data_IF_064121665675
#
_entry.id   IF_064121665675
#
_cell.length_a   1.000
_cell.length_b   1.000
_cell.length_c   1.000
_cell.angle_alpha   90.00
_cell.angle_beta   90.00
_cell.angle_gamma   90.00
#
_symmetry.space_group_name_H-M   'P 1'
#
loop_
_entity.id
_entity.type
_entity.pdbx_description
1 polymer ?
#
# COMPACT_ATOMS: atom_id res chain seq x y z
N UNK A 1 -11.32 -11.84 1.68
CA UNK A 1 -10.84 -10.62 0.44
C UNK A 1 -12.04 -10.23 0.14
N UNK A 2 -12.20 -9.37 0.03
CA UNK A 2 -13.68 -7.89 -0.40
C UNK A 2 -13.33 -7.32 -1.53
N UNK A 3 -14.55 -7.20 -2.70
CA UNK A 3 -14.27 -6.34 -3.70
C UNK A 3 -14.73 -5.07 -3.48
N UNK A 4 -14.21 -3.84 -3.35
CA UNK A 4 -15.13 -2.64 -3.31
C UNK A 4 -14.51 -1.84 -4.37
N UNK A 5 -15.17 -0.97 -5.81
CA UNK A 5 -14.89 -0.33 -6.67
C UNK A 5 -14.35 -0.80 -7.60
N UNK A 6 -13.87 -2.39 -7.57
CA UNK A 6 -13.16 -2.98 -8.87
C UNK A 6 -11.84 -3.48 -8.37
N UNK A 7 -11.48 -3.13 -6.67
CA UNK A 7 -10.33 -3.11 -6.33
C UNK A 7 -10.55 -4.43 -5.27
N UNK A 8 -9.28 -5.06 -4.89
CA UNK A 8 -9.19 -6.28 -3.85
C UNK A 8 -8.69 -5.23 -2.66
N UNK A 9 -9.92 -5.70 -1.57
CA UNK A 9 -9.17 -5.14 0.12
C UNK A 9 -9.09 -6.45 0.54
N UNK A 10 -8.11 -6.48 1.86
CA UNK A 10 -8.24 -7.23 2.90
C UNK A 10 -8.92 -6.49 3.49
N UNK A 11 -10.13 -7.55 4.58
CA UNK A 11 -11.04 -7.10 5.89
C UNK A 11 -10.54 -7.80 6.46
N UNK A 12 -9.42 -7.73 7.74
CA UNK A 12 -8.98 -7.95 8.59
C UNK A 12 -9.29 -7.55 9.91
N UNK A 13 -9.91 -8.02 11.50
CA UNK A 13 -10.61 -7.50 12.38
C UNK A 13 -10.97 -6.12 12.29
N UNK A 14 -12.16 -6.00 11.46
CA UNK A 14 -12.96 -4.70 11.33
C UNK A 14 -11.80 -3.60 10.14
N UNK A 15 -10.52 -3.88 10.18
CA UNK A 15 -9.62 -3.02 8.85
C UNK A 15 -9.57 -3.53 7.78
N UNK A 16 -9.97 -2.47 7.15
CA UNK A 16 -9.75 -2.18 5.25
C UNK A 16 -8.73 -1.99 4.74
N UNK A 17 -7.74 -3.13 4.14
CA UNK A 17 -6.60 -2.66 3.27
C UNK A 17 -6.33 -3.23 1.86
N UNK A 18 -6.23 -2.05 1.18
CA UNK A 18 -6.12 -2.45 -0.30
C UNK A 18 -5.11 -3.42 -0.43
N UNK A 19 -5.39 -4.43 -1.79
CA UNK A 19 -4.26 -5.56 -1.94
C UNK A 19 -3.34 -4.67 -2.80
N UNK A 20 -2.21 -4.40 -2.79
CA UNK A 20 -1.12 -4.04 -3.90
C UNK A 20 -0.61 -5.35 -4.29
N UNK A 21 -1.09 -5.75 -5.68
CA UNK A 21 -0.33 -6.75 -6.67
C UNK A 21 1.12 -6.30 -7.07
N UNK A 22 1.74 -7.45 -7.00
CA UNK A 22 3.25 -7.56 -7.67
C UNK A 22 3.76 -7.83 -9.03
N UNK A 23 3.30 -6.32 -9.43
CA UNK A 23 3.49 -5.97 -10.81
C UNK A 23 4.00 -5.14 -10.99
N UNK A 24 5.19 -5.16 -12.61
CA UNK A 24 5.55 -3.79 -12.98
C UNK A 24 4.91 -2.97 -14.10
N UNK A 25 5.00 -1.38 -13.84
CA UNK A 25 4.25 -0.49 -14.39
C UNK A 25 5.83 0.38 -14.60
N UNK A 26 5.42 0.82 -16.25
CA UNK A 26 6.69 1.39 -16.62
C UNK A 26 8.03 0.73 -15.98
N UNK A 27 8.38 -0.27 -15.88
CA UNK A 27 9.64 -0.86 -15.55
C UNK A 27 10.10 -0.61 -14.49
N UNK A 28 8.66 -0.18 -13.33
CA UNK A 28 8.77 0.16 -11.89
C UNK A 28 8.05 -0.78 -11.02
N UNK A 29 8.39 -1.43 -9.77
CA UNK A 29 7.36 -2.32 -8.93
C UNK A 29 6.04 -0.91 -8.40
N UNK A 30 5.04 -1.77 -8.92
CA UNK A 30 3.44 -0.81 -8.17
C UNK A 30 4.15 -0.64 -6.54
N UNK A 31 4.99 -1.45 -5.81
CA UNK A 31 5.05 -1.82 -4.18
C UNK A 31 6.04 -0.08 -4.18
N UNK A 32 7.12 0.16 -5.06
CA UNK A 32 8.52 0.95 -5.09
C UNK A 32 7.64 1.89 -5.21
N UNK A 33 6.44 1.96 -6.66
CA UNK A 33 5.60 3.46 -6.92
C UNK A 33 5.43 3.79 -5.44
N UNK A 34 4.63 3.25 -5.40
CA UNK A 34 3.22 3.24 -3.54
C UNK A 34 4.72 4.23 -2.84
N UNK A 35 5.96 3.32 -2.42
CA UNK A 35 6.18 3.78 -1.64
C UNK A 35 7.41 4.92 -1.75
N UNK A 36 7.39 5.13 -3.20
CA UNK A 36 8.07 6.65 -2.98
C UNK A 36 7.14 7.34 -3.13
N UNK A 37 6.06 7.31 -4.06
CA UNK A 37 4.43 8.31 -3.74
C UNK A 37 4.49 8.86 -2.16
N UNK A 38 4.59 8.09 -1.32
CA UNK A 38 4.29 8.01 -0.06
C UNK A 38 5.38 9.04 0.53
N UNK A 39 6.57 8.87 0.77
CA UNK A 39 7.53 9.54 0.58
C UNK A 39 7.50 10.80 0.19
N UNK A 40 7.11 11.14 -0.68
CA UNK A 40 7.38 12.94 -1.44
C UNK A 40 6.21 13.02 -1.09
N UNK A 41 5.16 12.75 -0.78
CA UNK A 41 3.43 13.36 0.15
C UNK A 41 3.74 13.70 1.76
N UNK A 42 5.08 12.45 2.69
CA UNK A 42 5.05 12.74 3.67
C UNK A 42 6.44 12.84 3.83
N UNK A 43 7.03 13.89 3.05
CA UNK A 43 8.41 14.46 3.08
C UNK A 43 9.41 14.30 4.42
N UNK A 44 8.66 14.66 5.78
CA UNK A 44 8.88 14.96 6.70
C UNK A 44 8.85 14.03 8.39
N UNK A 45 8.62 12.87 7.82
CA UNK A 45 8.10 11.84 8.85
C UNK A 45 9.40 10.44 8.14
N UNK A 46 9.92 10.07 9.39
CA UNK A 46 11.09 8.90 9.72
C UNK A 46 10.21 7.69 8.48
N UNK A 47 10.92 7.39 8.02
CA UNK A 47 10.83 5.97 7.41
C UNK A 47 10.09 4.53 8.12
N UNK A 48 9.96 4.87 8.89
CA UNK A 48 9.25 3.82 10.59
C UNK A 48 7.79 4.07 10.27
N UNK A 49 7.70 5.89 10.62
CA UNK A 49 5.95 6.24 10.43
C UNK A 49 5.31 6.20 9.20
N UNK A 50 5.92 6.36 7.95
CA UNK A 50 5.92 5.94 7.01
C UNK A 50 5.08 4.70 6.34
N UNK A 51 6.15 3.79 6.83
CA UNK A 51 5.96 2.50 6.83
C UNK A 51 4.44 1.87 7.88
N UNK A 52 4.72 2.28 9.02
CA UNK A 52 3.20 2.07 9.64
C UNK A 52 1.77 3.04 8.84
N UNK A 53 2.22 3.94 8.66
CA UNK A 53 0.92 4.67 7.84
C UNK A 53 0.30 3.72 6.27
N UNK A 54 1.37 2.76 5.66
CA UNK A 54 1.38 2.21 4.52
C UNK A 54 0.97 1.34 5.16
N UNK A 55 1.61 0.23 5.88
CA UNK A 55 0.89 -1.15 6.35
C UNK A 55 -0.68 -0.88 7.05
N UNK A 56 -1.34 0.29 7.76
CA UNK A 56 -2.43 0.82 7.71
C UNK A 56 -3.72 0.77 6.69
N UNK A 57 -3.31 1.26 5.21
CA UNK A 57 -3.86 1.10 4.26
C UNK A 57 -3.57 0.31 3.08
N UNK A 58 -2.84 -0.41 2.89
CA UNK A 58 -2.45 -1.16 2.31
C UNK A 58 -1.80 -2.56 3.12
N UNK A 59 -2.26 -3.83 2.22
CA UNK A 59 -1.46 -5.35 2.11
C UNK A 59 -1.16 -5.90 1.01
N UNK A 60 -0.10 -6.36 1.13
CA UNK A 60 0.69 -7.73 -0.08
C UNK A 60 1.03 -8.84 0.78
N UNK A 61 1.00 -9.96 0.08
CA UNK A 61 1.60 -11.37 0.39
C UNK A 61 3.21 -10.51 0.30
N UNK A 62 4.02 -11.04 1.48
CA UNK A 62 5.32 -11.34 2.23
C UNK A 62 5.56 -12.50 1.20
#
# INVERSE_FOLDING_TARGET
FEIKEGLIHLKDKGTYRLCIPDVMIDGRSTREILIHHTHSLLTHLSAVKMFSYLRDRVWWKT
#
